data_IF_722135266740
#
_entry.id   IF_722135266740
#
_cell.length_a   1.000
_cell.length_b   1.000
_cell.length_c   1.000
_cell.angle_alpha   90.00
_cell.angle_beta   90.00
_cell.angle_gamma   90.00
#
_symmetry.space_group_name_H-M   'P 1'
#
loop_
_entity.id
_entity.type
_entity.pdbx_description
1 polymer ?
#
# COMPACT_ATOMS: atom_id res chain seq x y z
N UNK A 1 6.95 8.06 15.17
CA UNK A 1 7.64 8.03 13.46
C UNK A 1 7.48 6.81 13.08
N UNK A 2 6.03 6.48 12.12
CA UNK A 2 5.51 5.07 11.47
C UNK A 2 5.66 4.81 10.62
N UNK A 3 6.49 5.08 9.89
CA UNK A 3 6.85 4.77 8.25
C UNK A 3 7.86 3.95 7.94
N UNK A 4 8.46 3.27 8.19
CA UNK A 4 9.08 2.31 8.32
C UNK A 4 8.16 0.57 8.42
N UNK A 5 7.40 0.18 7.05
CA UNK A 5 7.12 -0.72 7.25
C UNK A 5 7.02 -1.84 6.57
N UNK A 6 7.34 -1.49 5.26
CA UNK A 6 7.68 -2.40 4.26
C UNK A 6 8.46 -2.17 3.75
N UNK A 7 9.92 -3.05 3.89
CA UNK A 7 11.18 -3.16 3.26
C UNK A 7 11.00 -3.75 2.12
N UNK A 8 11.57 -3.49 1.29
CA UNK A 8 10.41 -3.86 0.08
C UNK A 8 11.37 -3.11 -1.37
N UNK A 9 10.72 -3.14 -2.69
CA UNK A 9 11.12 -2.45 -4.08
C UNK A 9 9.57 -1.89 -4.26
N UNK A 10 9.70 -0.41 -4.67
CA UNK A 10 8.25 -0.37 -5.21
C UNK A 10 7.94 -0.77 -6.37
N UNK A 11 7.01 -1.49 -6.93
CA UNK A 11 7.28 -2.11 -7.97
C UNK A 11 6.13 -1.09 -8.94
N UNK A 12 4.84 -0.45 -8.71
CA UNK A 12 3.95 0.07 -9.12
C UNK A 12 3.51 1.36 -8.70
N UNK A 13 2.80 1.97 -8.68
CA UNK A 13 1.87 3.55 -8.01
C UNK A 13 1.25 4.19 -8.67
N UNK A 14 -0.08 3.34 -8.16
CA UNK A 14 -1.35 4.16 -9.08
C UNK A 14 -1.79 5.13 -8.11
N UNK A 15 -2.88 5.91 -9.16
CA UNK A 15 -3.55 7.08 -8.40
C UNK A 15 -4.70 6.90 -8.45
N UNK A 16 -5.78 6.76 -7.93
CA UNK A 16 -7.71 6.75 -8.05
C UNK A 16 -8.23 7.94 -7.24
N UNK A 17 -9.04 8.52 -7.92
CA UNK A 17 -10.40 9.69 -7.40
C UNK A 17 -11.26 8.60 -6.29
N UNK A 18 -11.51 8.69 -5.52
CA UNK A 18 -13.01 8.34 -4.83
C UNK A 18 -13.56 9.12 -4.51
N UNK A 19 -14.75 9.90 -5.08
CA UNK A 19 -15.78 10.93 -4.66
C UNK A 19 -14.93 12.26 -4.42
N UNK A 20 -13.82 12.63 -5.25
CA UNK A 20 -13.18 13.77 -4.98
C UNK A 20 -12.03 13.71 -4.46
N UNK A 21 -11.80 12.81 -3.23
CA UNK A 21 -10.78 12.24 -2.38
C UNK A 21 -9.47 12.00 -3.43
N UNK A 22 -8.61 11.99 -3.79
CA UNK A 22 -7.08 11.46 -4.16
C UNK A 22 -6.55 10.11 -3.48
N UNK A 23 -6.73 9.03 -3.87
CA UNK A 23 -5.68 8.01 -3.11
C UNK A 23 -4.66 7.89 -4.11
N UNK A 24 -3.17 7.47 -3.83
CA UNK A 24 -2.08 6.10 -3.97
C UNK A 24 -2.41 5.35 -3.54
N UNK A 25 -1.92 4.37 -4.39
CA UNK A 25 -1.98 2.94 -3.94
C UNK A 25 -0.36 2.74 -4.36
N UNK A 26 0.44 1.93 -3.71
CA UNK A 26 1.86 1.78 -3.48
C UNK A 26 2.10 0.33 -3.83
N UNK A 27 2.08 -0.40 -4.52
CA UNK A 27 2.69 -1.92 -4.24
C UNK A 27 4.36 -2.45 -3.94
N UNK A 28 4.37 -2.82 -3.12
CA UNK A 28 5.62 -3.03 -2.63
C UNK A 28 5.99 -4.62 -2.96
N UNK A 29 6.92 -5.07 -3.68
CA UNK A 29 7.17 -6.60 -3.23
C UNK A 29 8.23 -6.60 -2.56
N UNK A 30 8.19 -7.07 -1.90
CA UNK A 30 9.23 -7.37 -0.84
C UNK A 30 10.51 -8.58 -1.20
N UNK A 31 11.50 -8.18 -0.67
CA UNK A 31 12.65 -9.73 -0.73
C UNK A 31 12.38 -11.08 -0.58
N UNK A 32 10.83 -11.02 0.19
CA UNK A 32 10.85 -12.14 0.48
C UNK A 32 9.69 -13.25 -0.61
N UNK A 33 9.35 -11.92 -1.52
CA UNK A 33 8.69 -12.53 -2.64
C UNK A 33 7.49 -12.13 -2.60
N UNK A 34 6.63 -11.41 -1.52
CA UNK A 34 5.37 -11.12 -0.78
C UNK A 34 5.09 -9.52 -1.18
N UNK A 35 3.83 -9.40 -2.07
CA UNK A 35 3.44 -7.71 -2.51
C UNK A 35 3.03 -7.24 -1.31
N UNK A 36 2.71 -5.97 -1.02
CA UNK A 36 2.02 -5.49 0.19
C UNK A 36 1.59 -4.08 -1.02
N UNK A 37 0.19 -4.12 -0.95
CA UNK A 37 -0.50 -2.41 -0.87
C UNK A 37 -0.87 -1.81 -0.37
N UNK A 38 -0.13 -0.29 -0.46
CA UNK A 38 -0.25 0.48 0.49
C UNK A 38 -1.10 1.33 0.05
N UNK A 39 -2.16 1.76 0.43
CA UNK A 39 -3.10 2.88 0.46
C UNK A 39 -2.98 4.21 0.88
N UNK A 40 -2.76 5.53 0.64
CA UNK A 40 -2.33 6.97 0.77
C UNK A 40 -3.40 7.50 0.60
N UNK A 41 -3.98 8.52 1.76
CA UNK A 41 -4.34 9.61 0.93
C UNK A 41 -3.71 10.61 0.43
N UNK A 42 -4.03 11.30 -0.99
CA UNK A 42 -2.96 11.78 -1.55
C UNK A 42 -2.89 13.56 -1.37
N UNK A 43 -3.95 14.20 -0.56
CA UNK A 43 -3.62 15.16 -0.04
C UNK A 43 -3.17 15.38 1.08
N UNK A 44 -2.99 14.06 1.97
CA UNK A 44 -2.66 14.84 3.64
C UNK A 44 -1.50 13.53 3.56
N UNK A 45 -1.23 12.58 2.56
CA UNK A 45 0.19 11.21 2.90
C UNK A 45 -0.38 10.57 4.18
N UNK A 46 -1.51 10.51 4.52
CA UNK A 46 -1.94 9.45 5.58
C UNK A 46 -2.37 8.19 5.14
N UNK A 47 -1.25 7.44 5.79
CA UNK A 47 -1.78 5.54 5.67
C UNK A 47 -3.63 5.27 5.93
N UNK A 48 -4.15 4.58 5.35
CA UNK A 48 -5.47 5.03 4.79
C UNK A 48 -5.76 3.55 5.10
N UNK A 49 -5.21 2.40 4.63
CA UNK A 49 -4.79 0.49 4.72
C UNK A 49 -3.49 0.09 4.31
N UNK A 50 -2.96 -0.81 4.58
CA UNK A 50 -1.98 -1.78 3.91
C UNK A 50 -2.40 -3.18 4.02
N UNK A 51 -2.57 -3.43 2.78
CA UNK A 51 -2.99 -5.00 2.37
C UNK A 51 -1.63 -6.14 1.99
N UNK A 52 -1.84 -7.03 2.51
CA UNK A 52 -0.56 -8.19 1.63
C UNK A 52 -1.34 -9.09 1.37
N UNK A 53 -0.60 -9.74 -0.07
CA UNK A 53 -1.35 -10.70 -0.97
C UNK A 53 -1.11 -12.18 -0.39
N UNK A 54 -1.04 -12.21 0.51
CA UNK A 54 -0.47 -13.53 1.52
C UNK A 54 -1.31 -14.10 2.52
N UNK A 55 -2.11 -13.41 2.47
CA UNK A 55 -3.27 -13.47 3.35
C UNK A 55 -4.26 -14.38 2.69
N UNK A 56 -3.91 -15.30 1.69
CA UNK A 56 -5.15 -16.82 2.17
C UNK A 56 -5.25 -17.25 2.77
N UNK A 57 -6.27 -17.71 4.04
CA UNK A 57 -6.40 -18.69 4.87
C UNK A 57 -6.27 -18.02 6.57
N UNK A 58 -7.63 -17.70 7.50
CA UNK A 58 -8.03 -19.08 8.30
C UNK A 58 -8.52 -17.82 9.58
N UNK A 59 -9.73 -17.79 9.45
CA UNK A 59 -10.95 -18.44 10.47
C UNK A 59 -12.28 -17.77 10.06
#
# INVERSE_FOLDING_TARGET
>A
MALAKVAGTVTDVDKDDDNGVWYYYVDIETNDGREAEVQLNAASGAIVSVAWDDDDDDD
#
